data_IF_836568626482
#
_entry.id   IF_836568626482
#
_cell.length_a   1.000
_cell.length_b   1.000
_cell.length_c   1.000
_cell.angle_alpha   90.00
_cell.angle_beta   90.00
_cell.angle_gamma   90.00
#
_symmetry.space_group_name_H-M   'P 1'
#
loop_
_entity.id
_entity.type
_entity.pdbx_description
1 polymer ?
#
# COMPACT_ATOMS: atom_id res chain seq x y z
N UNK A 1 16.96 18.57 15.44
CA UNK A 1 15.94 17.39 15.32
C UNK A 1 16.14 16.80 16.38
N UNK A 2 14.77 16.68 17.22
CA UNK A 2 15.30 14.89 18.55
C UNK A 2 14.85 13.74 17.20
N UNK A 3 15.75 13.29 17.56
CA UNK A 3 16.14 11.48 16.37
C UNK A 3 15.91 10.25 17.60
N UNK A 4 14.91 10.03 17.95
CA UNK A 4 14.94 8.66 18.60
C UNK A 4 13.78 7.67 18.25
N UNK A 5 14.08 6.33 18.23
CA UNK A 5 14.13 5.39 18.20
C UNK A 5 12.03 5.34 17.84
N UNK A 6 11.40 6.01 18.56
CA UNK A 6 10.01 5.87 18.45
C UNK A 6 9.52 7.07 17.44
N UNK A 7 10.30 7.98 17.37
CA UNK A 7 9.86 8.80 16.00
C UNK A 7 10.37 8.72 14.93
N UNK A 8 11.12 7.84 14.65
CA UNK A 8 11.47 7.05 13.25
C UNK A 8 10.46 5.65 13.05
N UNK A 9 10.27 5.36 14.01
CA UNK A 9 9.56 3.95 13.72
C UNK A 9 7.85 4.89 13.22
N UNK A 10 7.65 6.13 13.86
CA UNK A 10 5.98 6.63 13.58
C UNK A 10 6.46 7.04 12.18
N UNK A 11 7.37 7.93 11.65
CA UNK A 11 7.27 8.35 10.57
C UNK A 11 7.73 7.25 9.50
N UNK A 12 8.62 5.98 9.71
CA UNK A 12 8.25 4.77 8.92
C UNK A 12 6.99 3.94 8.76
N UNK A 13 6.26 4.26 9.75
CA UNK A 13 5.02 4.03 9.61
C UNK A 13 3.87 4.64 8.61
N UNK A 14 4.04 6.01 8.85
CA UNK A 14 3.42 6.94 8.14
C UNK A 14 3.89 7.18 6.86
N UNK A 15 4.90 6.84 6.36
CA UNK A 15 5.24 6.79 5.34
C UNK A 15 5.16 6.17 4.60
N UNK A 16 4.82 4.94 4.88
CA UNK A 16 4.24 3.45 4.38
C UNK A 16 2.81 3.52 3.73
N UNK A 17 2.41 4.36 4.58
CA UNK A 17 0.86 4.04 4.91
C UNK A 17 0.76 4.89 3.44
N UNK A 18 1.60 6.11 3.12
CA UNK A 18 1.35 6.91 1.91
C UNK A 18 1.74 6.55 0.80
N UNK A 19 2.72 5.81 1.21
CA UNK A 19 3.26 4.82 -0.54
C UNK A 19 2.36 3.97 -0.41
N UNK A 20 1.34 3.18 0.37
CA UNK A 20 0.63 2.03 0.16
C UNK A 20 -0.59 2.64 -0.37
N UNK A 21 -0.72 3.63 0.15
CA UNK A 21 -2.01 4.45 -0.73
C UNK A 21 -2.03 5.28 -2.40
N UNK A 22 -0.46 5.39 -2.40
CA UNK A 22 0.24 5.71 -3.50
C UNK A 22 0.17 4.58 -4.53
N UNK A 23 0.65 3.88 -4.29
CA UNK A 23 1.01 2.40 -4.82
C UNK A 23 -0.36 1.94 -5.48
N UNK A 24 -2.11 1.77 -4.50
CA UNK A 24 -3.20 1.57 -4.65
C UNK A 24 -3.26 2.31 -5.99
N UNK A 25 -3.49 3.78 -5.54
CA UNK A 25 -3.94 4.41 -6.63
C UNK A 25 -3.47 4.39 -8.07
N UNK A 26 -2.06 4.54 -8.06
CA UNK A 26 -1.15 4.02 -9.19
C UNK A 26 -2.27 3.07 -9.91
N UNK A 27 -1.91 2.03 -9.71
CA UNK A 27 -2.94 0.26 -9.88
C UNK A 27 -3.92 0.97 -10.06
N UNK A 28 -4.63 1.57 -9.80
CA UNK A 28 -6.32 1.58 -9.52
C UNK A 28 -6.45 2.72 -11.17
N UNK A 29 -5.71 3.08 -11.72
CA UNK A 29 -5.76 3.89 -13.34
C UNK A 29 -6.05 2.77 -14.14
N UNK A 30 -6.62 2.09 -14.68
CA UNK A 30 -6.78 0.88 -15.69
C UNK A 30 -7.15 1.79 -16.94
N UNK A 31 -7.17 3.09 -17.01
CA UNK A 31 -7.33 3.59 -18.41
C UNK A 31 -7.07 5.01 -18.05
N UNK A 32 -6.75 5.62 -19.54
CA UNK A 32 -6.30 7.01 -19.30
C UNK A 32 -7.42 7.90 -19.51
N UNK A 33 -8.26 7.42 -19.64
CA UNK A 33 -9.35 8.38 -20.45
C UNK A 33 -10.60 8.43 -18.81
N UNK A 34 -10.25 8.79 -17.96
CA UNK A 34 -11.10 8.68 -16.32
C UNK A 34 -12.50 9.59 -16.92
N UNK A 35 -13.67 9.00 -16.69
CA UNK A 35 -14.87 10.22 -16.57
C UNK A 35 -14.76 11.14 -15.90
N UNK A 36 -15.16 12.35 -15.76
CA UNK A 36 -15.22 13.41 -14.71
C UNK A 36 -16.45 12.88 -13.56
N UNK A 37 -15.62 12.87 -12.29
CA UNK A 37 -15.87 13.09 -10.87
C UNK A 37 -17.14 14.31 -10.84
N UNK A 38 -17.83 13.97 -9.94
CA UNK A 38 -18.54 14.88 -9.01
C UNK A 38 -18.36 15.91 -8.48
N UNK A 39 -19.07 17.23 -8.29
CA UNK A 39 -17.92 18.29 -7.87
C UNK A 39 -17.74 18.35 -6.08
N UNK A 40 -16.52 18.63 -5.84
CA UNK A 40 -16.17 18.14 -4.90
C UNK A 40 -16.98 19.42 -3.77
N UNK A 41 -17.60 18.49 -2.98
CA UNK A 41 -18.28 19.53 -1.96
C UNK A 41 -18.20 18.68 0.12
N UNK A 42 -17.45 19.34 0.64
CA UNK A 42 -17.50 18.94 2.11
C UNK A 42 -18.65 19.00 2.69
N UNK A 43 -19.97 19.50 2.45
CA UNK A 43 -21.41 19.63 2.67
C UNK A 43 -22.50 18.50 2.09
N UNK A 44 -21.70 17.80 1.06
CA UNK A 44 -22.82 17.10 0.24
C UNK A 44 -22.77 15.68 1.32
N UNK A 45 -24.19 15.13 0.66
CA UNK A 45 -24.72 13.71 1.49
C UNK A 45 -23.91 12.43 0.48
N UNK A 46 -23.52 12.97 -0.85
CA UNK A 46 -23.41 12.16 -1.40
C UNK A 46 -21.59 11.51 -1.35
N UNK A 47 -21.21 10.73 -0.38
CA UNK A 47 -20.16 10.08 -0.05
C UNK A 47 -18.67 10.49 -1.18
N UNK A 48 -19.14 10.55 -2.08
CA UNK A 48 -17.91 10.47 -3.07
C UNK A 48 -17.57 11.72 -3.42
N UNK A 49 -18.49 13.00 -3.79
CA UNK A 49 -18.54 14.27 -3.62
C UNK A 49 -17.63 14.72 -2.01
N UNK A 50 -18.26 14.49 -1.09
CA UNK A 50 -17.57 14.52 0.49
C UNK A 50 -16.23 13.88 0.44
N UNK A 51 -16.09 12.47 0.34
CA UNK A 51 -14.70 12.68 0.30
C UNK A 51 -13.58 13.43 -0.77
N UNK A 52 -14.20 14.02 -1.77
CA UNK A 52 -13.68 14.62 -2.72
C UNK A 52 -13.49 16.42 -2.58
N UNK A 53 -14.39 16.62 -1.61
CA UNK A 53 -13.85 18.08 -0.96
C UNK A 53 -13.38 18.04 0.37
N UNK A 54 -13.14 16.88 0.78
CA UNK A 54 -12.22 17.09 2.17
C UNK A 54 -10.80 16.40 1.89
N UNK A 55 -10.51 15.86 0.31
CA UNK A 55 -9.20 15.95 0.25
C UNK A 55 -8.35 17.64 -0.92
N UNK A 56 -9.77 18.22 -1.25
CA UNK A 56 -9.91 19.81 -1.33
C UNK A 56 -8.90 20.36 -0.47
N UNK A 57 -9.74 20.22 0.86
CA UNK A 57 -9.83 20.80 2.13
C UNK A 57 -8.42 20.25 2.92
N UNK A 58 -7.83 19.54 2.08
CA UNK A 58 -6.33 18.94 2.74
C UNK A 58 -5.55 19.76 1.96
N UNK A 59 -5.80 19.71 0.66
CA UNK A 59 -4.66 20.66 -0.29
C UNK A 59 -4.28 22.08 -0.34
N UNK A 60 -5.33 22.61 0.03
CA UNK A 60 -5.56 24.00 0.65
C UNK A 60 -4.93 24.34 1.86
N UNK A 61 -5.39 23.31 2.85
CA UNK A 61 -4.55 23.30 4.45
C UNK A 61 -3.04 23.42 4.05
N UNK A 62 -2.45 22.29 3.02
CA UNK A 62 -1.03 21.72 2.95
C UNK A 62 -0.62 23.26 2.03
N UNK A 63 -1.27 23.94 1.42
CA UNK A 63 -0.86 25.20 0.98
C UNK A 63 -0.72 26.52 1.33
N UNK A 64 -1.52 26.62 2.73
CA UNK A 64 -1.34 27.51 3.58
C UNK A 64 -0.50 27.02 4.85
N UNK A 65 -0.23 25.86 5.36
CA UNK A 65 0.74 25.66 5.66
C UNK A 65 2.09 25.51 5.07
N UNK A 66 2.46 25.97 3.89
CA UNK A 66 3.75 25.64 3.42
C UNK A 66 4.10 27.27 2.84
N UNK A 67 2.98 28.18 2.60
CA UNK A 67 3.23 29.79 2.68
C UNK A 67 3.55 30.18 3.42
N UNK A 68 3.53 29.66 4.59
CA UNK A 68 3.23 29.79 6.19
C UNK A 68 4.81 29.15 6.23
N UNK A 69 6.20 30.04 6.25
CA UNK A 69 7.21 29.77 6.29
C UNK A 69 7.78 28.45 6.05
N UNK A 70 7.25 28.13 5.18
CA UNK A 70 7.31 26.73 4.52
C UNK A 70 7.55 25.54 6.06
N UNK A 71 6.37 25.94 6.45
CA UNK A 71 5.89 24.85 7.83
C UNK A 71 5.85 23.33 7.26
N UNK A 72 6.68 22.34 7.09
CA UNK A 72 6.50 21.32 6.63
C UNK A 72 5.87 20.11 7.72
N UNK A 73 5.71 20.57 9.12
CA UNK A 73 5.15 19.58 10.12
C UNK A 73 3.49 19.84 9.89
N UNK A 74 3.06 20.82 9.18
CA UNK A 74 1.66 21.35 9.41
C UNK A 74 1.45 20.57 8.01
N UNK A 75 1.95 21.11 6.72
CA UNK A 75 2.20 20.97 5.63
C UNK A 75 2.15 18.83 5.75
N UNK A 76 2.86 18.33 6.33
CA UNK A 76 2.56 16.81 6.54
C UNK A 76 1.30 16.38 7.21
N UNK A 77 1.51 16.85 8.25
CA UNK A 77 -0.35 16.21 8.69
C UNK A 77 -1.05 16.80 7.80
N UNK A 78 -1.20 17.51 6.90
CA UNK A 78 -2.65 17.69 5.85
C UNK A 78 -2.56 16.76 4.73
N UNK A 79 -1.05 15.96 4.73
CA UNK A 79 -0.72 14.84 3.38
C UNK A 79 -1.08 13.83 4.58
N UNK A 80 -1.34 13.39 5.49
CA UNK A 80 -1.36 12.40 6.48
C UNK A 80 -3.15 12.52 6.67
N UNK A 81 -3.59 13.64 6.95
CA UNK A 81 -5.21 13.60 6.70
C UNK A 81 -5.57 13.38 5.21
N UNK A 82 -5.28 13.72 4.23
CA UNK A 82 -5.13 13.41 3.03
C UNK A 82 -5.57 11.89 2.53
N UNK A 83 -4.40 11.41 2.53
CA UNK A 83 -3.96 9.58 2.96
C UNK A 83 -5.51 8.76 3.37
N UNK A 84 -6.05 9.28 4.38
CA UNK A 84 -6.87 8.67 4.94
C UNK A 84 -7.98 8.67 3.89
N UNK A 85 -8.17 9.84 3.79
CA UNK A 85 -9.23 10.47 2.90
C UNK A 85 -9.39 10.00 1.31
N UNK A 86 -8.28 9.46 0.68
CA UNK A 86 -7.72 8.83 -0.58
C UNK A 86 -7.96 7.73 -0.42
N UNK A 87 -7.52 7.12 0.78
CA UNK A 87 -7.58 5.13 0.97
C UNK A 87 -9.13 5.04 0.96
N UNK A 88 -10.20 5.47 1.76
CA UNK A 88 -11.27 5.93 1.23
C UNK A 88 -12.29 5.89 0.38
N UNK A 89 -11.71 6.77 -0.54
CA UNK A 89 -12.57 6.55 -2.38
C UNK A 89 -11.72 5.84 -2.75
N UNK A 90 -10.70 5.43 -2.67
CA UNK A 90 -9.77 4.22 -3.22
C UNK A 90 -10.60 2.93 -2.78
N UNK A 91 -11.16 2.45 -1.96
CA UNK A 91 -11.79 1.32 -1.00
C UNK A 91 -13.76 1.71 -1.12
N UNK A 92 -13.85 2.70 -1.90
CA UNK A 92 -15.53 2.91 -1.87
C UNK A 92 -15.58 1.54 -3.02
N UNK A 93 -17.17 1.30 -3.35
CA UNK A 93 -17.32 0.41 -3.79
C UNK A 93 -18.39 1.09 -5.54
N UNK A 94 -17.54 1.46 -6.00
CA UNK A 94 -17.65 2.30 -7.34
C UNK A 94 -17.22 1.52 -8.47
N UNK A 95 -18.59 1.97 -9.72
CA UNK A 95 -17.93 1.29 -10.43
C UNK A 95 -16.81 1.81 -11.42
N UNK A 96 -16.03 0.89 -12.30
CA UNK A 96 -15.14 0.65 -12.83
C UNK A 96 -14.72 2.27 -13.60
N UNK A 97 -15.67 2.85 -14.39
CA UNK A 97 -15.36 4.42 -14.73
C UNK A 97 -15.00 5.48 -13.79
N UNK A 98 -15.82 5.29 -12.42
CA UNK A 98 -15.92 6.47 -11.67
C UNK A 98 -14.39 5.56 -10.51
N UNK A 99 -13.80 4.64 -10.42
CA UNK A 99 -13.26 3.70 -9.97
C UNK A 99 -11.36 4.23 -10.13
N UNK A 100 -11.47 3.99 -11.95
CA UNK A 100 -10.34 4.73 -12.64
C UNK A 100 -10.46 6.22 -12.38
N UNK A 101 -11.76 7.27 -12.89
CA UNK A 101 -11.46 8.43 -12.12
C UNK A 101 -10.63 8.80 -11.08
N UNK A 102 -11.19 8.19 -9.79
CA UNK A 102 -10.88 8.37 -8.34
C UNK A 102 -9.54 8.12 -8.59
N UNK A 103 -8.95 7.14 -9.15
CA UNK A 103 -7.66 6.82 -9.13
C UNK A 103 -6.72 7.19 -9.45
N UNK A 104 -6.89 8.09 -11.08
CA UNK A 104 -6.50 9.50 -11.47
C UNK A 104 -6.41 10.61 -10.50
N UNK A 105 -7.64 10.71 -10.08
CA UNK A 105 -7.65 11.86 -9.10
C UNK A 105 -6.52 11.69 -7.48
N UNK A 106 -6.63 10.45 -7.18
CA UNK A 106 -5.63 10.37 -6.13
C UNK A 106 -4.25 10.57 -6.80
N UNK A 107 -3.64 9.94 -7.83
CA UNK A 107 -2.34 9.88 -8.20
C UNK A 107 -1.97 11.34 -8.42
N UNK A 108 -3.16 12.25 -9.10
CA UNK A 108 -2.25 13.73 -9.16
C UNK A 108 -2.29 14.61 -7.90
N UNK A 109 -3.37 14.10 -6.99
CA UNK A 109 -2.91 15.07 -5.58
C UNK A 109 -1.96 14.66 -4.73
N UNK A 110 -1.61 12.99 -4.75
CA UNK A 110 -0.43 12.78 -4.18
C UNK A 110 1.01 12.77 -4.82
N UNK A 111 1.31 13.25 -6.43
CA UNK A 111 2.32 13.34 -6.94
C UNK A 111 2.48 15.38 -7.09
N UNK A 112 1.54 15.58 -6.07
CA UNK A 112 1.41 17.08 -6.79
C UNK A 112 1.88 17.60 -5.03
N UNK A 113 1.31 17.34 -4.28
CA UNK A 113 1.64 17.62 -2.60
C UNK A 113 2.88 16.72 -1.94
N UNK A 114 3.14 15.67 -2.29
CA UNK A 114 3.84 14.50 -1.79
C UNK A 114 5.35 14.35 -2.54
N UNK A 115 5.23 14.45 -3.75
CA UNK A 115 5.84 14.30 -4.73
C UNK A 115 6.35 15.43 -5.09
N UNK A 116 6.46 16.59 -5.90
CA UNK A 116 6.82 17.75 -6.72
C UNK A 116 7.63 18.71 -5.17
N UNK A 117 6.40 18.97 -4.32
CA UNK A 117 6.49 19.90 -3.22
C UNK A 117 7.21 19.47 -2.25
N UNK A 118 6.96 18.02 -1.73
CA UNK A 118 7.85 17.57 -0.07
C UNK A 118 9.05 16.24 -0.77
N UNK A 119 8.95 15.94 -2.12
CA UNK A 119 9.77 15.20 -2.13
C UNK A 119 9.70 13.73 -1.87
N UNK A 120 9.09 13.19 -1.33
CA UNK A 120 8.97 12.10 -0.70
C UNK A 120 8.24 10.96 -0.95
N UNK A 121 8.02 11.21 -2.45
CA UNK A 121 7.24 9.28 -3.03
C UNK A 121 8.23 9.12 -3.78
N UNK A 122 8.21 7.96 -3.78
CA UNK A 122 9.15 7.12 -5.03
C UNK A 122 8.44 7.41 -6.32
N UNK A 123 8.81 7.14 -7.51
CA UNK A 123 8.98 7.17 -8.89
C UNK A 123 7.49 5.94 -8.90
N UNK A 124 6.99 5.67 -9.67
CA UNK A 124 5.65 5.20 -10.18
C UNK A 124 6.34 3.82 -10.56
N UNK A 125 7.25 3.98 -11.34
CA UNK A 125 8.00 2.77 -12.05
C UNK A 125 8.41 1.56 -10.82
N UNK A 126 8.84 2.42 -9.76
CA UNK A 126 9.38 1.37 -8.42
C UNK A 126 8.17 0.46 -7.57
N UNK A 127 7.25 1.65 -7.92
CA UNK A 127 6.10 0.72 -7.02
C UNK A 127 5.40 -0.11 -7.55
N UNK A 128 5.28 0.12 -9.27
CA UNK A 128 4.46 -0.76 -10.47
C UNK A 128 5.56 -1.98 -10.61
N UNK A 129 6.93 -1.53 -10.10
CA UNK A 129 7.67 -2.99 -10.19
C UNK A 129 6.96 -4.33 -10.15
N UNK A 130 6.78 -5.52 -10.48
CA UNK A 130 6.38 -6.55 -10.29
C UNK A 130 7.86 -6.68 -9.10
N UNK A 131 7.82 -7.32 -8.08
CA UNK A 131 9.18 -8.24 -7.33
C UNK A 131 9.62 -8.57 -8.26
N UNK A 132 10.79 -8.64 -8.44
CA UNK A 132 11.41 -9.73 -9.22
C UNK A 132 11.90 -10.86 -8.87
N UNK A 133 10.89 -11.95 -9.77
CA UNK A 133 10.48 -13.20 -8.89
C UNK A 133 12.28 -13.79 -9.06
N UNK A 134 12.98 -14.44 -8.16
CA UNK A 134 14.21 -14.78 -8.00
C UNK A 134 14.02 -15.92 -8.85
N UNK A 135 14.98 -15.84 -9.83
CA UNK A 135 14.68 -17.54 -10.80
C UNK A 135 14.46 -18.82 -10.02
N UNK A 136 15.27 -18.94 -8.97
CA UNK A 136 15.40 -19.88 -7.91
C UNK A 136 14.27 -20.43 -7.59
N UNK A 137 12.87 -19.51 -7.66
CA UNK A 137 11.30 -19.61 -6.92
C UNK A 137 11.25 -20.95 -7.90
N UNK A 138 11.05 -20.20 -9.55
CA UNK A 138 10.71 -21.71 -9.67
C UNK A 138 11.28 -22.85 -9.98
N UNK A 139 12.73 -22.94 -10.04
CA UNK A 139 13.66 -23.68 -9.29
C UNK A 139 13.08 -25.14 -8.50
N UNK A 140 12.29 -24.35 -7.26
CA UNK A 140 11.96 -24.59 -6.01
C UNK A 140 10.48 -25.18 -5.87
N UNK A 141 10.16 -24.40 -6.59
CA UNK A 141 8.49 -24.33 -6.36
C UNK A 141 7.60 -25.69 -6.10
N UNK A 142 7.99 -26.17 -7.36
CA UNK A 142 7.46 -28.16 -7.26
C UNK A 142 7.73 -29.11 -5.76
N UNK A 143 9.37 -28.68 -5.41
CA UNK A 143 9.67 -29.19 -4.37
C UNK A 143 8.92 -28.70 -3.21
N UNK A 144 8.86 -27.41 -3.26
CA UNK A 144 8.67 -26.03 -1.60
C UNK A 144 6.86 -26.73 -1.60
N UNK A 145 5.66 -26.90 -2.39
CA UNK A 145 4.48 -27.60 -2.45
C UNK A 145 4.47 -28.69 -1.93
N UNK A 146 4.85 -29.52 -2.45
CA UNK A 146 5.26 -30.95 -2.04
C UNK A 146 5.64 -31.36 -0.41
N UNK A 147 6.63 -30.82 0.05
CA UNK A 147 6.98 -30.40 1.71
C UNK A 147 6.07 -29.51 2.21
N UNK A 148 5.58 -28.67 1.53
CA UNK A 148 4.13 -27.94 2.66
C UNK A 148 3.15 -28.97 1.84
N UNK A 149 2.49 -29.55 1.51
CA UNK A 149 1.65 -30.49 1.51
C UNK A 149 2.18 -32.01 2.61
N UNK A 150 3.39 -32.41 2.51
CA UNK A 150 3.59 -33.17 3.49
C UNK A 150 3.61 -32.60 4.97
N UNK A 151 4.22 -31.50 5.10
CA UNK A 151 4.13 -30.92 6.18
C UNK A 151 3.02 -30.46 6.85
N UNK A 152 1.81 -30.31 5.62
CA UNK A 152 -0.05 -30.85 6.32
C UNK A 152 -0.26 -31.79 7.00
N UNK A 153 -0.07 -32.88 5.83
CA UNK A 153 -0.65 -33.97 6.25
C UNK A 153 0.24 -34.46 7.54
N UNK A 154 1.75 -33.87 8.19
CA UNK A 154 1.81 -34.88 8.98
C UNK A 154 1.44 -33.82 10.24
N UNK A 155 0.76 -32.57 10.34
CA UNK A 155 0.25 -31.98 11.39
C UNK A 155 -1.37 -32.59 11.02
N UNK A 156 -2.05 -32.89 10.18
CA UNK A 156 -3.28 -33.44 10.55
C UNK A 156 -2.91 -34.76 11.43
N UNK A 157 -1.88 -35.65 11.33
CA UNK A 157 -1.60 -37.03 11.58
C UNK A 157 -1.29 -36.85 13.07
N UNK A 158 -0.81 -35.30 13.81
CA UNK A 158 -0.28 -35.02 14.69
C UNK A 158 0.82 -35.72 15.09
N UNK A 159 1.45 -36.34 13.67
CA UNK A 159 3.35 -36.43 13.95
C UNK A 159 4.01 -34.94 14.02
N UNK A 160 4.12 -34.52 14.91
CA UNK A 160 5.19 -33.34 15.29
C UNK A 160 6.32 -33.25 14.88
N UNK A 161 7.28 -34.60 15.11
CA UNK A 161 8.65 -34.78 14.57
C UNK A 161 8.35 -34.70 13.10
N UNK A 162 7.64 -35.13 12.60
CA UNK A 162 8.03 -34.99 10.52
C UNK A 162 7.66 -33.54 10.28
N UNK A 163 6.80 -32.90 10.62
CA UNK A 163 6.15 -31.79 10.26
C UNK A 163 7.34 -30.75 10.66
N UNK A 164 8.24 -30.88 11.96
CA UNK A 164 9.94 -30.13 12.40
C UNK A 164 10.60 -30.65 11.26
N UNK A 165 10.77 -31.78 10.39
CA UNK A 165 11.73 -32.25 9.75
C UNK A 165 11.79 -31.95 8.52
N UNK A 166 10.42 -31.58 8.28
CA UNK A 166 10.04 -31.21 6.69
C UNK A 166 10.03 -29.60 6.69
N UNK A 167 10.03 -28.72 7.81
CA UNK A 167 10.32 -26.92 8.67
C UNK A 167 11.34 -26.54 8.23
N UNK A 168 12.37 -27.81 8.45
CA UNK A 168 13.80 -27.52 9.07
C UNK A 168 14.08 -27.76 7.49
N UNK A 169 13.40 -28.79 6.56
CA UNK A 169 13.90 -28.87 5.58
C UNK A 169 14.12 -27.72 4.48
N UNK A 170 12.70 -27.12 4.66
CA UNK A 170 12.30 -25.78 4.03
C UNK A 170 13.39 -24.71 4.25
N UNK A 171 13.36 -24.43 5.71
CA UNK A 171 14.19 -23.22 6.08
C UNK A 171 15.85 -23.40 5.50
N UNK A 172 16.44 -24.85 5.35
CA UNK A 172 17.35 -25.56 4.96
C UNK A 172 17.64 -24.63 3.11
N UNK A 173 16.60 -24.85 2.20
CA UNK A 173 16.34 -24.21 1.12
C UNK A 173 15.99 -22.72 0.61
N UNK A 174 16.33 -22.44 1.68
CA UNK A 174 16.15 -20.82 2.13
C UNK A 174 14.77 -20.40 1.71
N UNK A 175 13.81 -20.99 2.26
CA UNK A 175 11.89 -21.15 2.11
C UNK A 175 11.71 -20.60 3.69
N UNK A 176 11.12 -19.25 3.65
CA UNK A 176 10.26 -18.89 5.05
C UNK A 176 9.07 -19.17 4.27
N UNK A 177 8.19 -19.65 5.51
CA UNK A 177 6.37 -19.92 5.47
C UNK A 177 5.95 -19.70 6.54
N UNK A 178 5.27 -18.62 5.89
CA UNK A 178 3.93 -17.95 6.43
C UNK A 178 2.71 -18.60 6.43
N UNK A 179 2.46 -19.23 7.66
CA UNK A 179 1.25 -19.59 7.96
C UNK A 179 -0.40 -18.89 7.49
N UNK A 180 -0.95 -18.64 6.84
CA UNK A 180 -2.18 -17.84 6.21
C UNK A 180 -3.62 -18.75 6.71
N UNK A 181 -4.53 -17.43 7.09
CA UNK A 181 -6.07 -18.39 7.01
C UNK A 181 -6.43 -19.23 5.85
N UNK A 182 -6.02 -18.32 4.58
CA UNK A 182 -5.99 -19.05 3.31
C UNK A 182 -5.27 -20.53 2.43
N UNK A 183 -4.01 -20.55 3.64
CA UNK A 183 -3.43 -21.51 3.54
C UNK A 183 -1.74 -21.02 3.66
N UNK A 184 -0.73 -22.35 3.82
CA UNK A 184 0.96 -21.54 3.67
C UNK A 184 1.18 -20.90 2.29
N UNK A 185 2.08 -19.74 2.80
CA UNK A 185 2.31 -18.55 1.83
C UNK A 185 4.04 -18.53 2.61
N UNK A 186 4.72 -18.85 1.21
CA UNK A 186 6.35 -19.05 0.90
C UNK A 186 7.01 -18.12 0.39
N UNK A 187 7.96 -17.50 0.81
CA UNK A 187 9.29 -16.32 0.49
C UNK A 187 10.73 -17.25 0.47
N UNK A 188 11.31 -16.86 -0.52
CA UNK A 188 13.03 -17.10 -0.70
C UNK A 188 13.31 -15.98 -0.17
N UNK A 189 14.52 -16.46 0.76
CA UNK A 189 15.26 -15.95 2.01
C UNK A 189 16.98 -15.86 0.94
#
# INVERSE_FOLDING_TARGET
IDMNEALLHDAERNHGRLIEAYAKALRGRTSDHPVALPHPDVASQDPLSKSLGLMERMAEGFALAMDDDFNSREAIAKVLGGVREATRLLDADLDEADANAVAHHCVAWFEELAGDVLGVLPSPDVLLAEPEEDPRRAEVADEVESLLLQRGEARAAKDWPAADAIRDRLAAMGVEVTDTSEGPVWTLT
#
